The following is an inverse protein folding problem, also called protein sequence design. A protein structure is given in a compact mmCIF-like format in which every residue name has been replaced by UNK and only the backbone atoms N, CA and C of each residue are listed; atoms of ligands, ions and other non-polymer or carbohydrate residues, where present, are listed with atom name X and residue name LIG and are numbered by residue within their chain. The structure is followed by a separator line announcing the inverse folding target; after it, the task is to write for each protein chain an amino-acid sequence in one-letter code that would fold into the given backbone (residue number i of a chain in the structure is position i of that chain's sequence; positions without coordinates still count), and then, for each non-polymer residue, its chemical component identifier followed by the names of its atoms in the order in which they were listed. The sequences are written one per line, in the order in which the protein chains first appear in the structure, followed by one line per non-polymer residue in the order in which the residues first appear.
data_IF_977584084362
#
_entry.id   IF_977584084362
#
_cell.length_a   1.000
_cell.length_b   1.000
_cell.length_c   1.000
_cell.angle_alpha   90.00
_cell.angle_beta   90.00
_cell.angle_gamma   90.00
#
_symmetry.space_group_name_H-M   'P 1'
#
loop_
_entity.id
_entity.type
_entity.pdbx_description
1 polymer ?
#
# COMPACT_ATOMS: atom_id res chain seq x y z
N UNK A 1 8.30 -24.23 -24.53
CA UNK A 1 9.50 -24.05 -25.69
C UNK A 1 10.26 -22.30 -24.79
N UNK A 2 11.49 -22.59 -25.05
CA UNK A 2 12.11 -21.38 -24.77
C UNK A 2 12.60 -19.88 -25.41
N UNK A 3 11.56 -18.90 -25.02
CA UNK A 3 11.79 -17.79 -25.57
C UNK A 3 13.18 -16.84 -25.45
N UNK A 4 13.68 -16.15 -26.61
CA UNK A 4 14.79 -15.44 -26.30
C UNK A 4 14.01 -13.87 -25.53
N UNK A 5 14.32 -13.43 -24.62
CA UNK A 5 13.93 -12.08 -23.57
C UNK A 5 15.41 -11.36 -24.11
N UNK A 6 14.76 -10.21 -23.83
CA UNK A 6 15.66 -8.64 -23.88
C UNK A 6 17.09 -9.05 -22.54
N UNK A 7 18.15 -8.81 -23.05
CA UNK A 7 19.26 -8.67 -21.63
C UNK A 7 19.15 -7.95 -20.66
N UNK A 8 18.20 -7.21 -20.74
CA UNK A 8 17.39 -6.06 -19.45
C UNK A 8 16.66 -6.73 -18.68
N UNK A 9 17.12 -7.58 -17.79
CA UNK A 9 16.06 -7.41 -16.17
C UNK A 9 16.25 -6.35 -15.65
N UNK A 10 15.38 -5.95 -15.06
CA UNK A 10 15.06 -4.69 -13.97
C UNK A 10 14.18 -5.01 -12.71
N UNK A 11 15.22 -4.83 -11.70
CA UNK A 11 13.91 -4.90 -10.54
C UNK A 11 13.35 -3.11 -10.38
N UNK A 12 11.87 -3.45 -9.76
CA UNK A 12 11.45 -2.00 -9.45
C UNK A 12 11.00 -1.93 -7.96
N UNK A 13 11.49 -0.56 -7.69
CA UNK A 13 11.58 -0.39 -5.85
C UNK A 13 10.46 0.87 -6.50
N UNK A 14 9.33 1.07 -5.72
CA UNK A 14 8.62 2.09 -5.29
C UNK A 14 9.49 3.26 -4.48
N UNK A 15 8.90 4.73 -4.65
CA UNK A 15 9.58 5.46 -4.15
C UNK A 15 9.63 5.85 -2.78
N UNK A 16 9.19 5.13 -2.07
CA UNK A 16 9.77 5.37 -0.43
C UNK A 16 10.58 3.89 -0.45
N UNK A 17 10.66 2.88 -1.09
CA UNK A 17 11.78 2.22 -1.05
C UNK A 17 13.08 2.79 -1.52
N UNK A 18 13.02 3.04 -2.87
CA UNK A 18 13.94 4.17 -3.58
C UNK A 18 14.55 5.09 -2.56
N UNK A 19 14.00 5.43 -1.98
CA UNK A 19 14.94 6.46 -0.69
C UNK A 19 15.17 5.78 0.41
N UNK A 20 15.43 4.32 0.46
CA UNK A 20 16.22 3.81 1.12
C UNK A 20 17.83 3.15 0.54
N UNK A 21 17.47 3.34 -0.54
CA UNK A 21 19.10 3.12 -1.24
C UNK A 21 19.72 4.42 -2.47
N UNK A 22 18.72 4.90 -2.48
CA UNK A 22 18.88 6.59 -3.17
C UNK A 22 18.53 7.90 -2.92
N UNK A 23 18.60 9.24 -2.90
CA UNK A 23 18.00 10.38 -3.33
C UNK A 23 16.71 10.53 -3.84
N UNK A 24 16.24 9.77 -4.20
CA UNK A 24 15.09 9.90 -5.45
C UNK A 24 13.94 9.48 -4.67
N UNK A 25 12.72 10.05 -4.71
CA UNK A 25 11.45 9.78 -4.31
C UNK A 25 10.30 9.41 -5.79
N UNK A 26 10.90 8.79 -6.28
CA UNK A 26 10.12 8.25 -7.65
C UNK A 26 10.18 6.80 -7.97
N UNK A 27 9.72 6.06 -8.63
CA UNK A 27 9.13 4.67 -9.20
C UNK A 27 11.18 4.44 -9.77
N UNK A 28 11.88 3.79 -9.47
CA UNK A 28 12.53 3.35 -9.58
C UNK A 28 13.13 2.09 -10.02
N UNK A 29 13.98 1.48 -11.28
CA UNK A 29 14.65 0.58 -11.74
C UNK A 29 15.72 0.35 -11.05
N UNK A 30 16.66 -0.96 -11.28
CA UNK A 30 17.82 -1.22 -10.75
C UNK A 30 18.00 -2.54 -12.05
N UNK A 31 19.35 -2.24 -13.06
CA UNK A 31 19.81 -3.26 -14.14
C UNK A 31 20.16 -4.28 -12.76
N UNK A 32 18.99 -5.59 -12.76
CA UNK A 32 19.39 -7.04 -12.06
C UNK A 32 20.79 -7.47 -13.02
N UNK A 33 20.92 -7.41 -13.88
CA UNK A 33 22.43 -7.93 -14.83
C UNK A 33 23.40 -7.56 -14.26
N UNK A 34 23.52 -6.85 -13.23
CA UNK A 34 24.60 -6.18 -12.30
C UNK A 34 25.10 -6.46 -11.15
N UNK A 35 23.86 -7.26 -10.78
CA UNK A 35 23.72 -7.34 -9.54
C UNK A 35 23.54 -9.28 -9.12
N UNK A 36 24.58 -9.59 -8.09
CA UNK A 36 24.46 -11.11 -7.41
C UNK A 36 22.84 -11.37 -6.66
N UNK A 37 22.83 -12.55 -6.79
CA UNK A 37 21.38 -12.64 -6.13
C UNK A 37 21.08 -12.54 -4.90
N UNK A 38 22.17 -12.52 -3.88
CA UNK A 38 22.66 -12.15 -2.76
C UNK A 38 21.83 -10.53 -2.70
N UNK A 39 22.41 -9.61 -3.64
CA UNK A 39 21.90 -8.52 -3.77
C UNK A 39 20.70 -8.31 -3.83
N UNK A 40 20.17 -9.02 -5.00
CA UNK A 40 18.47 -8.82 -5.25
C UNK A 40 18.11 -8.68 -3.79
N UNK A 41 18.29 -10.34 -3.43
CA UNK A 41 17.32 -10.48 -2.11
C UNK A 41 17.78 -9.42 -1.19
N UNK A 42 18.68 -9.04 -0.65
CA UNK A 42 18.61 -7.62 0.42
C UNK A 42 18.15 -6.69 -0.42
N UNK A 43 18.31 -5.98 -1.15
CA UNK A 43 17.29 -4.82 -2.28
C UNK A 43 15.32 -5.35 -1.72
N UNK A 44 15.44 -6.52 -2.43
CA UNK A 44 14.23 -6.99 -2.23
C UNK A 44 13.23 -6.77 -0.50
N UNK A 45 14.56 -7.55 0.45
CA UNK A 45 13.94 -7.67 1.94
C UNK A 45 14.33 -6.68 2.93
N UNK A 46 14.79 -5.09 2.20
CA UNK A 46 14.62 -4.17 2.47
C UNK A 46 15.36 -3.97 4.18
N UNK A 47 16.28 -4.93 4.22
CA UNK A 47 17.22 -5.23 5.43
C UNK A 47 18.71 -4.09 5.26
N UNK A 48 18.65 -3.49 6.12
CA UNK A 48 20.16 -2.21 6.31
C UNK A 48 21.54 -2.99 5.87
N UNK A 49 21.99 -4.04 6.08
CA UNK A 49 22.43 -4.54 5.81
C UNK A 49 23.57 -4.34 4.63
N UNK A 50 24.80 -3.66 4.92
CA UNK A 50 25.68 -2.96 3.75
C UNK A 50 24.70 -2.52 1.72
N UNK A 51 24.13 -0.86 2.71
CA UNK A 51 23.76 -0.66 1.16
C UNK A 51 24.99 -0.32 0.77
N UNK A 52 25.27 -1.03 -0.18
CA UNK A 52 25.87 -0.60 -1.73
C UNK A 52 25.47 0.17 -2.70
N UNK A 53 26.24 1.44 -2.73
CA UNK A 53 25.63 2.24 -3.78
C UNK A 53 25.21 1.47 -4.91
N UNK A 54 24.25 1.18 -5.66
CA UNK A 54 23.77 0.06 -6.95
C UNK A 54 23.27 1.85 -7.52
N UNK A 55 23.24 1.13 -9.03
CA UNK A 55 22.97 2.54 -10.02
C UNK A 55 21.43 2.74 -10.17
N UNK A 56 20.78 3.43 -9.52
CA UNK A 56 19.33 3.27 -9.50
C UNK A 56 18.28 4.60 -10.33
N UNK A 57 17.82 3.99 -11.88
CA UNK A 57 17.33 4.76 -12.72
C UNK A 57 15.95 5.04 -12.58
N UNK A 58 15.42 6.05 -12.50
CA UNK A 58 14.28 6.82 -12.58
C UNK A 58 13.03 5.62 -13.38
N UNK A 59 12.47 5.24 -13.20
CA UNK A 59 11.44 4.56 -14.35
C UNK A 59 10.32 5.27 -14.77
N UNK A 60 10.41 5.19 -16.17
CA UNK A 60 9.41 6.27 -16.89
C UNK A 60 8.34 5.13 -17.95
N UNK A 61 8.64 3.88 -17.81
CA UNK A 61 7.57 2.70 -18.48
C UNK A 61 5.87 2.53 -17.91
N UNK A 62 5.42 2.63 -18.60
CA UNK A 62 4.37 2.66 -18.41
C UNK A 62 3.46 0.77 -17.54
N UNK A 63 5.04 -0.10 -18.42
CA UNK A 63 5.05 -1.88 -18.06
C UNK A 63 5.51 -1.55 -16.27
N UNK A 64 6.32 -0.97 -15.72
CA UNK A 64 6.90 -0.93 -14.58
C UNK A 64 5.87 -0.68 -13.57
N UNK A 65 5.02 0.58 -13.93
CA UNK A 65 4.14 0.88 -13.46
C UNK A 65 3.08 -0.06 -13.10
N UNK A 66 2.75 -0.76 -13.93
CA UNK A 66 1.46 -1.61 -14.62
C UNK A 66 1.99 -2.84 -13.48
N UNK A 67 3.25 -3.39 -13.07
CA UNK A 67 4.07 -4.21 -12.44
C UNK A 67 3.97 -4.14 -10.60
N UNK A 68 4.25 -2.65 -10.41
CA UNK A 68 3.93 -2.57 -9.45
C UNK A 68 2.61 -2.66 -8.73
N UNK A 69 1.11 -2.01 -9.33
CA UNK A 69 0.04 -1.67 -9.46
C UNK A 69 -0.75 -3.28 -9.19
N UNK A 70 -0.31 -4.44 -10.11
CA UNK A 70 -0.31 -5.66 -9.71
C UNK A 70 -0.03 -6.14 -8.89
N UNK A 71 1.38 -6.06 -8.17
CA UNK A 71 2.24 -6.69 -7.11
C UNK A 71 1.01 -5.83 -5.69
N UNK A 72 0.90 -4.80 -5.81
CA UNK A 72 -0.42 -3.92 -4.89
C UNK A 72 -1.52 -4.48 -4.74
N UNK A 73 -1.96 -4.95 -5.73
CA UNK A 73 -3.56 -5.22 -5.99
C UNK A 73 -3.10 -6.96 -5.46
N UNK A 74 -2.20 -7.67 -5.43
CA UNK A 74 -1.92 -9.08 -4.89
C UNK A 74 -1.89 -8.99 -3.64
N UNK A 75 -1.77 -7.56 -3.02
CA UNK A 75 -1.34 -7.49 -1.30
C UNK A 75 0.22 -8.27 -1.22
N UNK A 76 1.01 -8.47 -1.86
CA UNK A 76 2.58 -8.19 -2.12
C UNK A 76 3.22 -7.51 -1.68
N UNK A 77 4.25 -7.20 -1.28
CA UNK A 77 5.60 -6.72 -1.37
C UNK A 77 5.62 -5.53 -2.31
N UNK A 78 5.66 -4.48 -2.72
CA UNK A 78 5.65 -3.80 -3.88
C UNK A 78 7.16 -3.26 -4.55
N UNK A 79 7.08 -4.72 -4.96
CA UNK A 79 8.57 -4.44 -5.75
C UNK A 79 8.44 -6.18 -6.26
N UNK A 80 8.75 -6.14 -7.51
CA UNK A 80 8.80 -7.18 -9.11
C UNK A 80 10.17 -7.19 -9.27
N UNK A 81 10.39 -7.95 -10.25
CA UNK A 81 11.10 -8.31 -11.41
C UNK A 81 10.83 -8.30 -12.84
N UNK A 82 11.07 -7.34 -13.71
CA UNK A 82 10.24 -7.18 -15.10
C UNK A 82 11.20 -7.50 -15.64
N UNK A 83 10.96 -8.05 -17.15
CA UNK A 83 11.82 -8.04 -18.13
C UNK A 83 10.39 -8.18 -19.47
N UNK A 84 11.30 -7.57 -20.71
CA UNK A 84 10.57 -7.56 -21.61
C UNK A 84 11.00 -8.54 -22.66
N UNK A 85 9.80 -9.49 -22.94
CA UNK A 85 10.07 -10.90 -23.50
C UNK A 85 10.02 -10.53 -25.21
N UNK A 86 9.88 -9.39 -25.60
CA UNK A 86 10.13 -8.93 -26.90
C UNK A 86 9.55 -10.15 -28.31
N UNK A 87 7.66 -10.09 -27.77
CA UNK A 87 7.22 -10.67 -28.54
C UNK A 87 6.25 -9.80 -29.59
N UNK A 88 6.40 -10.43 -31.08
CA UNK A 88 6.28 -9.44 -32.27
C UNK A 88 4.84 -8.99 -32.22
N UNK A 89 3.60 -9.74 -31.52
CA UNK A 89 2.55 -9.51 -31.80
C UNK A 89 1.77 -10.00 -30.25
N UNK A 90 0.25 -9.81 -30.26
CA UNK A 90 -0.61 -10.34 -29.31
C UNK A 90 -0.76 -11.69 -29.32
N UNK A 91 -0.76 -11.97 -30.55
CA UNK A 91 -1.15 -13.73 -30.54
C UNK A 91 0.27 -14.39 -30.48
N UNK A 92 1.37 -14.33 -30.86
CA UNK A 92 2.48 -14.65 -30.30
C UNK A 92 2.87 -15.11 -28.81
N UNK A 93 2.08 -14.28 -28.05
CA UNK A 93 2.28 -14.01 -26.36
C UNK A 93 1.26 -14.81 -26.02
N UNK A 94 0.25 -14.79 -26.26
CA UNK A 94 -0.85 -15.41 -25.94
C UNK A 94 -0.77 -17.12 -26.04
N UNK A 95 -0.24 -17.17 -27.18
CA UNK A 95 0.70 -18.80 -27.75
C UNK A 95 1.33 -19.74 -26.71
N UNK A 96 2.46 -18.45 -26.69
CA UNK A 96 3.26 -18.91 -25.97
C UNK A 96 2.94 -18.70 -24.37
N UNK A 97 2.37 -18.19 -23.90
CA UNK A 97 1.53 -18.08 -22.48
C UNK A 97 0.88 -19.53 -21.83
N UNK A 98 0.07 -19.88 -23.06
CA UNK A 98 -0.85 -21.14 -22.99
C UNK A 98 -0.15 -22.15 -23.36
N UNK A 99 0.61 -22.27 -23.77
CA UNK A 99 2.24 -23.43 -23.80
C UNK A 99 2.62 -23.73 -22.87
N UNK A 100 3.26 -22.57 -22.21
CA UNK A 100 4.05 -22.54 -20.94
C UNK A 100 3.22 -22.36 -19.22
N UNK A 101 1.83 -22.30 -19.59
CA UNK A 101 1.00 -22.49 -18.49
C UNK A 101 0.75 -21.29 -17.90
N UNK A 102 1.11 -20.33 -18.34
CA UNK A 102 1.72 -18.79 -17.78
C UNK A 102 0.29 -17.92 -18.36
N UNK A 103 -0.16 -17.20 -17.00
CA UNK A 103 -1.00 -16.28 -16.85
C UNK A 103 -1.20 -15.29 -17.73
N UNK A 104 -1.65 -14.82 -18.59
CA UNK A 104 -1.30 -13.14 -19.16
C UNK A 104 -2.42 -12.15 -18.64
N UNK A 105 -2.36 -11.33 -18.45
CA UNK A 105 -3.13 -9.84 -18.61
C UNK A 105 -2.84 -8.81 -19.34
N UNK A 106 -4.03 -8.22 -19.58
CA UNK A 106 -4.49 -7.05 -20.32
C UNK A 106 -3.98 -5.85 -19.30
N UNK A 107 -2.85 -4.77 -19.62
CA UNK A 107 -3.04 -3.56 -18.91
C UNK A 107 -3.65 -3.24 -18.40
N UNK A 108 -4.88 -2.65 -19.50
CA UNK A 108 -6.46 -2.08 -19.31
C UNK A 108 -6.99 -2.95 -18.48
N UNK A 109 -7.32 -3.99 -17.79
CA UNK A 109 -7.63 -4.02 -17.25
C UNK A 109 -7.36 -4.50 -15.62
N UNK A 110 -5.74 -3.56 -15.29
CA UNK A 110 -5.60 -3.08 -13.98
C UNK A 110 -5.79 -1.67 -13.86
N UNK A 111 -5.83 -0.83 -15.10
CA UNK A 111 -5.89 -0.12 -15.07
C UNK A 111 -7.51 0.28 -14.61
N UNK A 112 -8.43 -0.44 -15.41
CA UNK A 112 -9.76 -0.58 -14.88
C UNK A 112 -10.09 -0.83 -13.43
N UNK A 113 -9.41 -1.64 -13.07
CA UNK A 113 -9.79 -2.89 -11.54
C UNK A 113 -9.27 -1.30 -10.69
N UNK A 114 -8.23 -0.70 -11.07
CA UNK A 114 -7.81 0.86 -9.75
C UNK A 114 -8.99 1.99 -10.30
N UNK A 115 -9.62 2.50 -11.14
CA UNK A 115 -10.61 3.23 -11.45
C UNK A 115 -11.76 3.01 -10.74
N UNK A 116 -12.10 1.46 -10.36
CA UNK A 116 -12.78 1.03 -10.29
C UNK A 116 -13.05 0.77 -8.49
N UNK A 117 -11.93 1.23 -7.90
CA UNK A 117 -11.33 1.17 -6.61
C UNK A 117 -11.77 2.41 -6.13
N UNK A 118 -12.98 2.67 -5.47
CA UNK A 118 -13.54 3.61 -5.46
C UNK A 118 -14.37 3.23 -3.82
N UNK A 119 -13.49 3.56 -2.71
CA UNK A 119 -14.37 3.78 -1.50
C UNK A 119 -15.38 4.73 -1.13
N UNK A 120 -16.54 3.72 -1.39
CA UNK A 120 -17.88 4.35 -0.41
C UNK A 120 -18.40 4.30 0.91
N UNK A 121 -19.02 5.24 1.36
CA UNK A 121 -19.51 5.03 2.71
C UNK A 121 -20.36 4.30 2.41
N UNK A 122 -20.88 2.84 3.03
CA UNK A 122 -22.06 2.23 2.99
C UNK A 122 -22.74 2.33 4.69
N UNK A 123 -22.23 2.56 5.80
CA UNK A 123 -22.56 2.98 6.98
C UNK A 123 -22.21 3.75 7.96
N UNK A 124 -23.24 4.68 8.52
CA UNK A 124 -22.87 5.29 9.75
C UNK A 124 -23.59 5.38 10.51
N UNK A 125 -23.32 5.34 11.73
CA UNK A 125 -23.98 5.21 13.38
C UNK A 125 -22.85 5.61 14.45
N UNK A 126 -23.56 6.29 15.57
CA UNK A 126 -23.37 6.54 16.90
C UNK A 126 -22.51 5.32 16.99
N UNK A 127 -21.19 5.65 18.07
CA UNK A 127 -20.21 4.48 18.81
C UNK A 127 -19.99 5.35 20.19
N UNK A 128 -20.30 4.83 20.86
CA UNK A 128 -20.01 5.08 22.30
C UNK A 128 -18.72 4.53 23.49
N UNK A 129 -17.83 5.01 23.23
CA UNK A 129 -16.68 4.69 23.41
C UNK A 129 -16.36 4.96 25.19
N UNK A 130 -15.73 4.03 25.82
CA UNK A 130 -15.29 4.03 27.08
C UNK A 130 -14.72 5.18 27.43
N UNK A 131 -13.78 5.75 26.70
CA UNK A 131 -13.19 7.04 26.88
C UNK A 131 -13.40 8.54 26.18
N UNK A 132 -14.61 7.96 24.92
CA UNK A 132 -15.35 9.07 24.00
C UNK A 132 -16.95 8.68 23.93
N UNK A 133 -18.02 9.30 25.00
CA UNK A 133 -19.57 9.00 24.39
C UNK A 133 -19.82 9.78 23.58
N UNK A 134 -18.87 10.59 22.64
CA UNK A 134 -19.27 11.60 21.69
C UNK A 134 -18.19 10.68 20.19
N UNK A 135 -18.64 9.55 19.81
CA UNK A 135 -17.80 9.26 18.61
C UNK A 135 -18.95 8.49 17.35
N UNK A 136 -18.38 8.66 16.41
CA UNK A 136 -19.52 7.73 15.13
C UNK A 136 -18.46 6.76 14.52
N UNK A 137 -19.26 5.70 13.99
CA UNK A 137 -18.09 4.48 13.05
C UNK A 137 -18.95 4.87 11.62
N UNK A 138 -17.89 4.86 11.10
CA UNK A 138 -18.38 4.86 9.40
C UNK A 138 -17.72 4.04 8.70
N UNK A 139 -18.46 2.85 7.90
CA UNK A 139 -18.12 1.73 7.18
C UNK A 139 -17.48 2.15 5.45
N UNK A 140 -16.66 2.11 5.02
CA UNK A 140 -16.50 2.22 3.88
C UNK A 140 -16.02 0.90 3.17
N UNK A 141 -16.64 0.85 2.23
CA UNK A 141 -16.36 -0.29 1.22
C UNK A 141 -16.23 0.04 -0.25
N UNK A 142 -15.26 -0.79 -0.86
CA UNK A 142 -14.76 -0.72 -2.57
C UNK A 142 -16.39 -1.30 -3.28
N UNK A 143 -17.02 -1.47 -4.61
CA UNK A 143 -17.51 -1.99 -5.14
C UNK A 143 -17.54 -2.84 -5.52
N UNK A 144 -15.89 -3.59 -6.15
CA UNK A 144 -15.56 -4.75 -6.82
C UNK A 144 -15.50 -5.67 -5.19
N UNK A 145 -16.17 -5.56 -4.10
CA UNK A 145 -16.16 -6.48 -3.25
C UNK A 145 -15.35 -6.99 -2.09
N UNK A 146 -14.25 -6.11 -2.02
CA UNK A 146 -12.81 -5.90 -1.02
C UNK A 146 -13.61 -5.73 0.34
N UNK A 147 -12.50 -6.48 1.14
CA UNK A 147 -13.18 -6.20 2.84
C UNK A 147 -13.16 -4.48 3.22
N UNK A 148 -14.46 -4.73 4.29
CA UNK A 148 -14.73 -3.11 4.79
C UNK A 148 -13.76 -2.56 5.32
N UNK A 149 -13.55 -1.54 5.20
CA UNK A 149 -12.82 -0.43 5.91
C UNK A 149 -14.03 0.29 7.40
N UNK A 150 -13.10 0.63 8.35
CA UNK A 150 -13.68 1.28 9.48
C UNK A 150 -13.42 2.74 9.89
N UNK A 151 -13.91 3.70 9.74
CA UNK A 151 -13.41 4.65 10.60
C UNK A 151 -13.95 5.00 11.49
N UNK A 152 -13.65 5.23 12.57
CA UNK A 152 -14.22 5.81 14.21
C UNK A 152 -13.77 7.54 14.21
N UNK A 153 -14.87 8.05 14.33
CA UNK A 153 -14.42 9.57 14.41
C UNK A 153 -14.71 9.83 15.80
N UNK A 154 -13.75 10.71 16.79
CA UNK A 154 -13.97 11.00 17.80
C UNK A 154 -14.55 12.42 17.92
N UNK A 155 -15.71 12.77 18.66
CA UNK A 155 -15.92 14.51 18.53
C UNK A 155 -16.37 14.78 17.24
N UNK A 156 -15.94 16.11 16.99
CA UNK A 156 -16.36 16.93 15.76
C UNK A 156 -15.23 17.32 15.22
N UNK A 157 -13.84 16.54 15.04
CA UNK A 157 -12.33 17.56 14.32
C UNK A 157 -13.00 18.79 13.05
N UNK A 158 -12.31 19.80 13.65
CA UNK A 158 -12.17 20.58 11.87
C UNK A 158 -10.82 20.40 11.41
N UNK A 159 -11.02 20.64 10.03
CA UNK A 159 -10.63 20.16 8.88
C UNK A 159 -8.98 20.51 9.05
N UNK A 160 -9.10 21.26 9.28
CA UNK A 160 -7.56 22.09 9.37
C UNK A 160 -6.58 21.79 10.19
N UNK A 161 -6.82 20.95 11.59
CA UNK A 161 -5.73 20.28 12.36
C UNK A 161 -6.64 19.16 12.83
N UNK A 162 -6.55 18.01 12.07
CA UNK A 162 -6.85 16.92 12.58
C UNK A 162 -5.71 15.99 12.58
N UNK A 163 -5.82 15.06 13.79
CA UNK A 163 -4.92 14.23 14.14
C UNK A 163 -5.27 12.71 13.56
N UNK A 164 -4.89 11.75 12.66
CA UNK A 164 -4.98 10.12 12.41
C UNK A 164 -4.14 9.23 13.08
N UNK A 165 -4.98 8.41 13.29
CA UNK A 165 -4.17 7.52 13.58
C UNK A 165 -4.58 6.37 12.66
N UNK A 166 -3.55 5.47 12.00
CA UNK A 166 -4.31 4.50 11.08
C UNK A 166 -3.65 3.23 12.01
N UNK A 167 -4.90 1.74 12.50
CA UNK A 167 -4.13 0.70 12.40
C UNK A 167 -4.89 -0.18 12.22
N UNK A 168 -3.89 -1.22 11.93
CA UNK A 168 -4.21 -2.36 11.11
C UNK A 168 -4.94 -3.20 12.58
N UNK A 169 -5.92 -3.53 12.32
CA UNK A 169 -6.69 -4.95 12.69
C UNK A 169 -6.23 -5.92 12.85
N UNK A 170 -5.71 -6.20 14.29
CA UNK A 170 -5.28 -7.41 14.55
C UNK A 170 -6.50 -8.28 15.82
N UNK A 171 -6.53 -9.73 14.92
CA UNK A 171 -7.57 -10.27 15.78
C UNK A 171 -7.55 -10.83 16.90
N UNK A 172 -6.07 -11.15 17.17
CA UNK A 172 -5.68 -11.63 18.46
C UNK A 172 -5.57 -10.92 19.57
N UNK A 173 -5.10 -9.38 19.34
CA UNK A 173 -4.58 -8.60 19.90
C UNK A 173 -5.99 -7.81 20.71
N UNK A 174 -6.67 -6.96 19.22
CA UNK A 174 -7.96 -6.18 19.40
C UNK A 174 -9.30 -6.80 20.11
N UNK A 175 -9.69 -7.80 19.17
CA UNK A 175 -10.51 -8.82 19.84
C UNK A 175 -10.28 -9.99 20.99
N UNK A 176 -9.72 -10.50 20.93
CA UNK A 176 -9.69 -12.14 22.03
C UNK A 176 -8.18 -11.42 23.40
N UNK A 177 -8.10 -9.60 23.38
CA UNK A 177 -6.98 -9.43 24.18
C UNK A 177 -5.62 -10.22 24.42
N UNK A 178 -5.31 -10.41 23.62
CA UNK A 178 -4.11 -11.46 23.77
C UNK A 178 -2.70 -10.41 24.33
N UNK A 179 -2.01 -11.03 25.27
CA UNK A 179 -0.82 -10.44 25.78
C UNK A 179 0.63 -10.48 24.99
N UNK A 180 0.46 -11.36 23.87
CA UNK A 180 1.33 -11.52 23.10
C UNK A 180 1.33 -10.47 22.14
N UNK A 181 0.69 -9.72 21.80
CA UNK A 181 0.96 -8.43 20.95
C UNK A 181 0.12 -7.14 21.84
N UNK A 182 0.42 -6.05 21.97
CA UNK A 182 0.32 -4.67 21.92
C UNK A 182 -0.65 -3.82 21.83
N UNK A 183 -0.88 -4.39 20.64
CA UNK A 183 -2.04 -3.78 19.69
C UNK A 183 -3.42 -3.27 20.23
N UNK A 184 -3.85 -4.27 21.23
CA UNK A 184 -4.89 -3.24 22.09
C UNK A 184 -4.60 -2.37 23.07
N UNK A 185 -3.79 -2.22 23.49
CA UNK A 185 -3.02 -1.14 24.24
C UNK A 185 -3.03 0.04 23.25
N UNK A 186 -2.31 -0.23 22.50
CA UNK A 186 -2.13 1.13 21.15
C UNK A 186 -3.24 1.46 20.83
N UNK A 187 -4.14 0.53 20.35
CA UNK A 187 -5.45 1.15 19.88
C UNK A 187 -6.56 2.12 21.36
N UNK A 188 -6.50 1.61 22.31
CA UNK A 188 -7.20 2.57 23.51
C UNK A 188 -6.50 3.49 23.61
N UNK A 189 -5.22 3.27 23.77
CA UNK A 189 -4.53 4.59 24.32
C UNK A 189 -4.54 5.43 23.43
N UNK A 190 -3.94 5.59 21.68
CA UNK A 190 -4.89 6.30 20.78
C UNK A 190 -6.06 6.49 20.73
N UNK A 191 -7.19 6.24 21.13
CA UNK A 191 -8.76 6.46 21.39
C UNK A 191 -8.54 7.37 22.74
N UNK A 192 -7.83 7.03 23.49
CA UNK A 192 -7.86 7.71 24.91
C UNK A 192 -7.25 9.45 24.55
N UNK A 193 -5.98 9.55 23.59
CA UNK A 193 -5.29 10.98 23.50
C UNK A 193 -6.50 11.26 22.36
N UNK A 194 -6.87 10.51 21.69
CA UNK A 194 -7.74 11.33 20.43
C UNK A 194 -8.83 11.95 21.03
N UNK A 195 -9.48 11.66 22.06
CA UNK A 195 -10.81 11.58 23.23
C UNK A 195 -9.98 13.29 24.20
N UNK A 196 -8.81 13.58 24.37
CA UNK A 196 -8.50 14.26 24.62
C UNK A 196 -8.19 15.21 24.34
N UNK A 197 -7.50 15.85 22.79
CA UNK A 197 -7.58 16.57 21.62
C UNK A 197 -8.65 16.60 21.21
N UNK A 198 -9.34 17.83 21.04
CA UNK A 198 -10.38 18.43 20.54
C UNK A 198 -10.02 17.98 18.87
N UNK A 199 -10.65 17.11 18.28
CA UNK A 199 -11.02 16.67 16.61
C UNK A 199 -10.29 16.07 16.33
N UNK A 200 -10.32 15.20 16.07
CA UNK A 200 -9.51 13.62 15.84
C UNK A 200 -10.59 12.05 15.35
N UNK A 201 -9.72 11.70 14.52
CA UNK A 201 -10.33 10.76 13.32
C UNK A 201 -9.36 9.15 13.19
N UNK A 202 -9.87 8.20 13.83
CA UNK A 202 -9.04 7.09 14.03
C UNK A 202 -9.85 6.00 12.98
N UNK A 203 -8.62 5.27 12.46
CA UNK A 203 -9.21 4.34 11.68
C UNK A 203 -8.86 2.59 11.74
N UNK A 204 -9.66 1.55 11.88
CA UNK A 204 -9.29 0.15 11.61
C UNK A 204 -9.32 0.03 10.36
N UNK A 205 -7.83 -0.99 9.94
CA UNK A 205 -8.39 -1.64 8.80
C UNK A 205 -8.04 -3.66 8.63
N UNK A 206 -8.90 -4.23 8.13
CA UNK A 206 -8.69 -5.36 8.18
C UNK A 206 -7.96 -5.73 7.08
N UNK A 207 -6.54 -5.94 7.21
CA UNK A 207 -5.55 -6.51 6.33
C UNK A 207 -5.71 -6.87 4.98
N UNK A 208 -4.66 -6.04 4.20
CA UNK A 208 -3.65 -6.62 3.39
C UNK A 208 -2.29 -5.40 3.28
N UNK A 209 -2.96 -4.10 2.40
CA UNK A 209 -2.22 -3.11 1.77
C UNK A 209 -2.72 -1.94 2.92
N UNK A 210 -1.36 -1.32 3.57
CA UNK A 210 -2.16 -0.02 4.15
C UNK A 210 -2.47 1.46 2.96
N UNK A 211 -3.55 1.36 2.34
CA UNK A 211 -3.84 2.52 1.81
C UNK A 211 -4.98 3.23 2.78
N UNK A 212 -4.06 4.36 3.63
CA UNK A 212 -4.80 5.69 4.39
C UNK A 212 -6.25 6.41 3.43
N UNK A 213 -7.02 6.43 4.26
CA UNK A 213 -8.39 7.58 4.03
C UNK A 213 -8.58 8.08 4.58
N UNK A 214 -7.98 9.70 4.64
CA UNK A 214 -9.07 11.12 5.32
C UNK A 214 -9.95 11.21 5.15
N UNK A 215 -11.26 11.38 6.39
CA UNK A 215 -12.34 12.44 5.47
C UNK A 215 -12.62 13.34 6.41
N UNK A 216 -12.92 14.68 5.67
CA UNK A 216 -12.87 15.70 6.02
C UNK A 216 -14.58 15.71 5.51
N UNK A 217 -15.41 16.92 6.42
CA UNK A 217 -16.94 16.91 6.53
C UNK A 217 -17.54 16.97 5.03
N UNK A 218 -16.49 17.15 3.83
CA UNK A 218 -17.01 17.02 2.47
C UNK A 218 -16.13 16.44 2.05
N UNK A 219 -16.77 15.01 2.02
CA UNK A 219 -16.29 14.03 1.06
C UNK A 219 -14.99 13.53 0.49
N UNK A 220 -14.60 12.41 0.14
CA UNK A 220 -13.45 11.67 0.28
C UNK A 220 -12.82 12.69 -1.32
N UNK A 221 -11.83 13.26 -0.73
CA UNK A 221 -10.19 13.24 -1.66
C UNK A 221 -9.07 12.70 -0.88
N UNK A 222 -8.73 11.61 -2.13
CA UNK A 222 -7.60 11.08 -2.39
C UNK A 222 -6.43 12.40 -2.45
N UNK A 223 -5.49 13.06 -1.54
CA UNK A 223 -4.53 13.80 -2.14
C UNK A 223 -3.01 12.79 -1.03
N UNK A 224 -2.34 13.07 -1.85
CA UNK A 224 -0.79 12.24 -2.31
C UNK A 224 -0.59 13.12 -0.48
N UNK A 225 -0.49 13.09 0.85
CA UNK A 225 -0.11 13.40 1.58
C UNK A 225 1.41 13.03 1.96
N UNK A 226 2.55 13.54 1.61
CA UNK A 226 3.84 13.63 2.20
C UNK A 226 3.66 13.91 3.86
N UNK A 227 3.67 12.65 4.59
CA UNK A 227 3.79 13.07 5.82
C UNK A 227 5.41 13.80 6.48
N UNK A 228 5.50 14.48 6.89
CA UNK A 228 6.63 15.09 7.57
C UNK A 228 6.91 14.04 8.36
N UNK A 229 8.94 13.58 8.25
CA UNK A 229 9.09 12.77 9.49
C UNK A 229 9.50 13.39 10.58
N UNK A 230 8.89 13.25 11.72
CA UNK A 230 9.14 13.40 13.21
C UNK A 230 10.61 12.89 13.29
N UNK A 231 11.42 13.98 13.46
CA UNK A 231 12.77 14.13 14.09
C UNK A 231 12.72 13.48 15.49
N UNK A 232 12.58 12.09 16.40
CA UNK A 232 12.76 12.29 17.35
C UNK A 232 13.91 12.69 18.19
N UNK A 233 13.78 13.32 19.44
CA UNK A 233 14.97 13.31 20.81
C UNK A 233 15.45 12.44 21.13
#
# INVERSE_FOLDING_TARGET
MFKSFSDNVYILLTAQRASYVTTKDKLSRIGANTLSLADIRTLLSGLPEETRSVPVEESLSTLDSLAIDLVKMAKLLPSALVIDMGFGNIEEMYDWCECNGILHLAGKALTDYTQEYVLQEVCRSDLYLQDSLKSKIIVYRSKIGEPEHYAIVIGEPAIENIVVRLHSSCYTGDLLGSLSCDCRSQLLTAVKLLAEQAGVSFFTFRKKVAELVLLTNQGIQFADAEFPRYSGC
#
